data_IF_114024529697
#
_entry.id   IF_114024529697
#
_cell.length_a   1.000
_cell.length_b   1.000
_cell.length_c   1.000
_cell.angle_alpha   90.00
_cell.angle_beta   90.00
_cell.angle_gamma   90.00
#
_symmetry.space_group_name_H-M   'P 1'
#
loop_
_entity.id
_entity.type
_entity.pdbx_description
1 polymer ?
#
# COMPACT_ATOMS: atom_id res chain seq x y z
N UNK A 1 6.24 51.43 42.18
CA UNK A 1 6.43 51.44 40.59
C UNK A 1 7.32 52.30 40.15
N UNK A 2 8.10 52.35 39.29
CA UNK A 2 7.99 51.28 37.74
C UNK A 2 8.59 50.46 37.58
N UNK A 3 8.35 48.78 36.95
CA UNK A 3 8.48 48.00 35.76
C UNK A 3 9.74 47.49 35.23
N UNK A 4 9.55 46.34 35.53
CA UNK A 4 9.86 45.39 34.25
C UNK A 4 11.27 44.79 33.87
N UNK A 5 12.18 43.62 34.08
CA UNK A 5 11.54 42.64 32.80
C UNK A 5 11.61 41.31 33.19
N UNK A 6 11.08 40.45 32.90
CA UNK A 6 10.87 39.22 32.75
C UNK A 6 12.00 38.86 31.92
N UNK A 7 13.17 38.15 32.31
CA UNK A 7 13.74 36.89 31.29
C UNK A 7 13.44 35.75 31.42
N UNK A 8 12.27 35.20 30.92
CA UNK A 8 12.02 33.65 30.75
C UNK A 8 12.87 33.47 29.91
N UNK A 9 13.68 32.53 30.61
CA UNK A 9 14.44 31.49 29.61
C UNK A 9 13.54 30.29 28.80
N UNK A 10 14.08 31.30 27.62
CA UNK A 10 13.14 29.96 25.94
C UNK A 10 14.21 29.09 26.36
N UNK A 11 13.94 27.45 27.27
CA UNK A 11 14.06 26.43 26.34
C UNK A 11 13.99 26.09 25.67
N UNK A 12 15.32 25.99 24.46
CA UNK A 12 15.10 25.86 23.25
C UNK A 12 14.73 24.79 23.11
N UNK A 13 13.40 23.82 22.95
CA UNK A 13 13.14 22.55 22.70
C UNK A 13 13.59 22.66 21.20
N UNK A 14 14.62 22.17 21.09
CA UNK A 14 15.05 21.10 19.87
C UNK A 14 14.24 20.20 19.69
N UNK A 15 12.94 20.83 18.59
CA UNK A 15 11.98 19.02 18.23
C UNK A 15 13.40 18.92 17.11
N UNK A 16 13.81 17.77 17.77
CA UNK A 16 14.33 16.88 16.86
C UNK A 16 12.81 16.54 15.38
N UNK A 17 12.92 17.03 14.67
CA UNK A 17 12.26 16.95 12.98
C UNK A 17 13.16 15.63 12.85
N UNK A 18 13.20 14.76 13.31
CA UNK A 18 13.74 13.42 12.69
C UNK A 18 12.89 12.58 12.36
N UNK A 19 11.74 12.95 11.77
CA UNK A 19 10.85 12.11 11.38
C UNK A 19 11.75 10.81 10.16
N UNK A 20 12.06 10.14 10.60
CA UNK A 20 12.98 9.16 9.64
C UNK A 20 11.77 8.34 8.96
N UNK A 21 11.18 8.93 8.06
CA UNK A 21 10.34 7.82 7.41
C UNK A 21 10.87 6.58 7.28
N UNK A 22 10.10 6.02 8.04
CA UNK A 22 10.13 4.51 8.24
C UNK A 22 8.85 3.87 7.87
N UNK A 23 8.64 2.63 7.20
CA UNK A 23 7.08 2.51 6.63
C UNK A 23 7.13 1.76 8.01
N UNK A 24 5.82 1.79 8.38
CA UNK A 24 5.47 1.04 9.87
C UNK A 24 5.17 -0.41 9.76
N UNK A 25 5.66 -0.96 8.65
CA UNK A 25 5.56 -2.35 7.82
C UNK A 25 6.67 -2.51 7.90
N UNK A 26 7.52 -4.07 8.61
CA UNK A 26 8.42 -4.66 8.16
C UNK A 26 7.93 -5.85 6.87
N UNK A 27 7.00 -6.07 6.89
CA UNK A 27 6.12 -7.20 6.60
C UNK A 27 4.46 -6.94 6.15
N UNK A 28 4.32 -7.25 5.06
CA UNK A 28 2.47 -7.68 4.86
C UNK A 28 2.02 -8.51 4.38
N UNK A 29 0.90 -9.45 4.90
CA UNK A 29 0.51 -10.53 4.23
C UNK A 29 -0.87 -10.72 3.81
N UNK A 30 -1.34 -11.23 2.66
CA UNK A 30 -2.77 -11.22 2.38
C UNK A 30 -2.90 -12.36 3.02
N UNK A 31 -3.87 -12.85 4.11
CA UNK A 31 -4.51 -13.96 4.16
C UNK A 31 -5.69 -14.64 3.43
N UNK A 32 -6.75 -13.64 2.84
CA UNK A 32 -7.83 -13.74 2.47
C UNK A 32 -8.25 -12.80 1.28
N UNK A 33 -9.26 -13.61 0.56
CA UNK A 33 -10.44 -12.42 -0.01
C UNK A 33 -11.70 -12.95 -0.28
N UNK A 34 -12.52 -11.78 0.37
CA UNK A 34 -13.70 -11.84 0.52
C UNK A 34 -14.62 -11.25 -0.29
N UNK A 35 -15.37 -11.94 -0.82
CA UNK A 35 -16.87 -11.04 -1.77
C UNK A 35 -18.30 -10.79 -0.62
N UNK A 36 -17.65 -9.65 -0.44
CA UNK A 36 -19.43 -9.00 0.17
C UNK A 36 -19.84 -8.47 -0.46
N UNK A 37 -21.30 -8.57 -0.92
CA UNK A 37 -22.13 -8.07 -1.72
C UNK A 37 -23.05 -8.14 -0.93
N UNK A 38 -23.57 -6.70 -0.97
CA UNK A 38 -24.90 -5.99 -0.28
C UNK A 38 -26.42 -7.23 -0.62
N UNK A 39 -26.90 -6.96 0.15
CA UNK A 39 -28.35 -7.82 -0.18
C UNK A 39 -28.91 -6.71 -1.81
N UNK A 40 -29.20 -8.28 -2.88
CA UNK A 40 -30.09 -7.61 -3.91
C UNK A 40 -28.70 -7.11 -5.31
N UNK A 41 -27.77 -7.43 -4.67
CA UNK A 41 -26.51 -6.78 -5.83
C UNK A 41 -26.32 -8.03 -6.44
N UNK A 42 -26.40 -8.74 -7.63
CA UNK A 42 -26.29 -9.86 -8.37
C UNK A 42 -24.93 -10.41 -8.88
N UNK A 43 -24.24 -9.18 -9.47
CA UNK A 43 -22.68 -9.12 -9.86
C UNK A 43 -21.62 -8.28 -8.92
N UNK A 44 -20.60 -8.80 -8.35
CA UNK A 44 -19.57 -8.30 -7.60
C UNK A 44 -18.60 -7.40 -8.45
N UNK A 45 -18.30 -6.11 -8.01
CA UNK A 45 -17.74 -5.35 -8.47
C UNK A 45 -16.15 -5.19 -7.78
N UNK A 46 -15.52 -4.60 -7.95
CA UNK A 46 -14.11 -4.31 -7.36
C UNK A 46 -14.37 -3.74 -5.94
N UNK A 47 -15.11 -3.02 -5.79
CA UNK A 47 -15.91 -2.33 -4.43
C UNK A 47 -15.90 -3.47 -3.54
N UNK A 48 -16.47 -4.56 -3.96
CA UNK A 48 -17.08 -6.17 -3.26
C UNK A 48 -15.97 -7.06 -2.93
N UNK A 49 -14.85 -6.98 -3.49
CA UNK A 49 -13.61 -7.69 -3.08
C UNK A 49 -12.88 -7.29 -2.21
N UNK A 50 -13.13 -8.00 -0.92
CA UNK A 50 -12.02 -7.43 0.14
C UNK A 50 -11.16 -8.34 0.07
N UNK A 51 -9.80 -7.53 0.21
CA UNK A 51 -8.65 -8.49 0.49
C UNK A 51 -8.33 -8.57 2.30
N UNK A 52 -7.92 -9.52 2.95
CA UNK A 52 -7.59 -9.09 4.90
C UNK A 52 -6.41 -9.17 4.59
N UNK A 53 -5.66 -8.35 4.86
CA UNK A 53 -4.39 -8.48 5.21
C UNK A 53 -3.57 -8.52 6.81
N UNK A 54 -2.58 -9.06 7.17
CA UNK A 54 -1.65 -9.20 8.25
C UNK A 54 -0.66 -8.04 7.90
N UNK A 55 -0.58 -7.31 8.73
CA UNK A 55 0.28 -6.29 8.94
C UNK A 55 1.55 -6.44 9.92
N UNK A 56 3.12 -6.59 10.11
CA UNK A 56 3.89 -6.60 10.97
C UNK A 56 4.73 -5.54 11.24
N UNK A 57 4.41 -5.03 12.37
CA UNK A 57 5.14 -3.68 12.80
C UNK A 57 6.05 -4.03 13.86
N UNK A 58 7.34 -4.07 13.73
CA UNK A 58 8.54 -3.85 15.12
C UNK A 58 7.68 -4.34 16.29
N UNK A 59 7.59 -6.03 15.95
CA UNK A 59 7.58 -7.24 16.97
C UNK A 59 5.76 -7.08 16.88
N UNK A 60 5.13 -6.57 16.76
CA UNK A 60 3.38 -6.39 16.94
C UNK A 60 2.94 -6.82 15.38
N UNK A 61 1.71 -7.12 15.12
CA UNK A 61 0.54 -7.55 13.93
C UNK A 61 -0.50 -6.95 14.16
N UNK A 62 -0.92 -6.43 12.98
CA UNK A 62 -2.38 -6.19 12.71
C UNK A 62 -3.13 -6.02 11.54
N UNK A 63 -4.28 -6.19 11.80
CA UNK A 63 -5.26 -6.25 10.45
C UNK A 63 -5.26 -5.00 9.69
N UNK A 64 -5.40 -5.32 8.56
CA UNK A 64 -6.03 -4.46 7.48
C UNK A 64 -6.97 -4.89 6.56
N UNK A 65 -8.08 -4.71 6.33
CA UNK A 65 -8.74 -4.42 5.35
C UNK A 65 -8.82 -3.63 3.73
N UNK A 66 -8.85 -4.15 3.17
CA UNK A 66 -8.42 -3.27 1.33
C UNK A 66 -9.19 -4.03 0.37
N UNK A 67 -9.90 -2.93 -0.43
CA UNK A 67 -11.00 -3.39 -1.43
C UNK A 67 -9.96 -3.45 -2.52
N UNK A 68 -10.37 -4.35 -4.05
CA UNK A 68 -9.68 -4.31 -4.79
C UNK A 68 -9.37 -3.05 -5.22
N UNK A 69 -10.83 -2.20 -5.44
CA UNK A 69 -10.44 -0.62 -5.52
C UNK A 69 -9.42 0.11 -5.03
N UNK A 70 -9.37 -0.10 -3.96
CA UNK A 70 -7.86 0.53 -3.29
C UNK A 70 -6.72 -0.49 -3.54
N UNK A 71 -6.68 -1.31 -3.98
CA UNK A 71 -5.58 -1.73 -4.51
C UNK A 71 -5.07 -0.51 -6.06
N UNK A 72 -6.53 -0.76 -7.01
CA UNK A 72 -5.83 -0.03 -8.36
C UNK A 72 -5.62 1.73 -7.61
N UNK A 73 -6.03 2.05 -6.71
CA UNK A 73 -5.94 3.36 -6.34
C UNK A 73 -4.40 3.60 -5.53
N UNK A 74 -4.15 2.34 -5.10
CA UNK A 74 -2.34 2.35 -4.83
C UNK A 74 -1.70 2.62 -5.33
N UNK A 75 -1.87 2.00 -7.27
CA UNK A 75 -0.66 1.90 -8.19
C UNK A 75 -1.44 3.52 -8.55
N UNK A 76 -2.36 3.88 -8.73
CA UNK A 76 -2.76 5.17 -9.52
C UNK A 76 -1.74 6.70 -8.32
N UNK A 77 -2.06 6.16 -7.00
CA UNK A 77 -1.08 7.46 -6.21
C UNK A 77 0.68 6.77 -6.19
N UNK A 78 0.61 5.59 -6.53
CA UNK A 78 2.13 5.34 -6.76
C UNK A 78 2.66 5.59 -7.67
N UNK A 79 2.14 5.62 -8.90
CA UNK A 79 2.23 6.29 -9.99
C UNK A 79 2.51 8.06 -10.38
N UNK A 80 1.57 8.67 -9.30
CA UNK A 80 1.27 10.23 -9.19
C UNK A 80 2.86 10.73 -8.67
N UNK A 81 3.04 9.97 -7.17
CA UNK A 81 4.00 10.08 -6.19
C UNK A 81 5.42 9.78 -6.71
N UNK A 82 5.82 8.59 -7.63
CA UNK A 82 6.83 8.66 -8.72
C UNK A 82 7.15 9.81 -9.84
N UNK A 83 6.04 10.63 -10.26
CA UNK A 83 6.14 11.42 -11.04
C UNK A 83 6.69 11.45 -12.33
N UNK A 84 6.35 10.80 -13.56
CA UNK A 84 7.59 10.30 -14.53
C UNK A 84 7.72 11.58 -15.31
N UNK A 85 9.37 11.06 -15.47
CA UNK A 85 10.36 12.35 -16.41
C UNK A 85 11.36 13.22 -15.16
N UNK A 86 11.08 13.05 -13.87
CA UNK A 86 11.92 13.83 -13.23
C UNK A 86 13.26 12.74 -12.78
N UNK A 87 14.15 13.99 -12.65
CA UNK A 87 15.80 13.81 -12.76
C UNK A 87 15.92 12.55 -12.13
N UNK A 88 15.96 11.05 -11.66
CA UNK A 88 16.33 10.10 -10.75
C UNK A 88 17.13 9.32 -11.69
N UNK A 89 18.31 8.97 -11.42
CA UNK A 89 19.36 8.16 -12.15
C UNK A 89 19.26 6.30 -10.75
N UNK A 90 17.68 6.47 -9.82
CA UNK A 90 18.05 5.49 -9.17
C UNK A 90 16.22 4.68 -9.62
N UNK A 91 16.04 4.44 -8.29
CA UNK A 91 14.99 2.83 -8.56
C UNK A 91 13.53 3.54 -9.33
N UNK A 92 13.55 4.89 -9.06
CA UNK A 92 11.70 5.34 -9.29
C UNK A 92 11.32 5.14 -10.78
N UNK A 93 12.62 5.28 -11.74
CA UNK A 93 12.06 5.24 -13.43
C UNK A 93 11.66 3.34 -13.79
N UNK A 94 12.08 2.74 -12.86
CA UNK A 94 12.12 1.32 -13.00
C UNK A 94 10.75 0.81 -12.51
N UNK A 95 10.76 1.22 -11.03
CA UNK A 95 9.64 1.52 -10.40
C UNK A 95 7.83 1.79 -11.01
N UNK A 96 8.36 2.83 -11.57
CA UNK A 96 7.68 3.72 -12.32
C UNK A 96 6.75 2.53 -14.02
N UNK A 97 7.86 1.79 -14.19
CA UNK A 97 7.50 1.09 -15.56
C UNK A 97 6.76 -0.30 -15.27
N UNK A 98 7.46 -0.62 -14.47
CA UNK A 98 7.30 -2.05 -13.84
C UNK A 98 5.58 -1.51 -12.93
N UNK A 99 5.47 -0.74 -12.34
CA UNK A 99 4.08 -0.38 -11.61
C UNK A 99 2.96 -0.39 -12.90
N UNK A 100 3.19 0.45 -13.90
CA UNK A 100 2.48 0.81 -15.23
C UNK A 100 1.61 -0.73 -15.93
N UNK A 101 2.76 -1.77 -16.50
CA UNK A 101 2.74 -2.74 -17.37
C UNK A 101 2.56 -3.81 -16.29
N UNK A 102 2.87 -4.21 -15.20
CA UNK A 102 2.76 -5.71 -14.44
C UNK A 102 1.75 -5.64 -13.63
N UNK A 103 1.30 -4.19 -12.82
CA UNK A 103 0.15 -4.24 -12.15
C UNK A 103 -1.48 -4.57 -12.24
N UNK A 104 -1.89 -4.63 -13.39
CA UNK A 104 -3.28 -5.08 -14.18
C UNK A 104 -2.96 -6.81 -14.55
N UNK A 105 -1.75 -7.36 -14.54
CA UNK A 105 -1.43 -8.31 -15.36
C UNK A 105 -0.54 -9.21 -14.20
N UNK A 106 -1.49 -10.15 -14.10
CA UNK A 106 -0.44 -11.38 -13.31
C UNK A 106 0.60 -11.74 -14.22
N UNK A 107 1.32 -11.72 -14.76
CA UNK A 107 2.46 -12.31 -15.31
C UNK A 107 3.24 -13.17 -14.77
N UNK A 108 3.23 -13.31 -13.98
CA UNK A 108 4.33 -14.28 -12.61
C UNK A 108 3.57 -16.11 -13.01
N UNK A 109 2.31 -15.65 -13.44
CA UNK A 109 1.49 -17.60 -13.39
C UNK A 109 1.31 -17.87 -14.72
N UNK A 110 1.45 -18.93 -15.34
CA UNK A 110 1.14 -19.66 -16.72
C UNK A 110 -0.69 -19.81 -16.34
N UNK A 111 -1.20 -18.59 -16.54
CA UNK A 111 -2.84 -18.68 -16.46
C UNK A 111 -3.27 -19.06 -18.18
N UNK A 112 -4.33 -20.40 -18.04
CA UNK A 112 -4.94 -21.09 -18.63
C UNK A 112 -5.83 -20.43 -19.67
N UNK A 113 -6.33 -20.49 -21.06
CA UNK A 113 -7.18 -19.51 -21.95
C UNK A 113 -8.17 -18.88 -21.00
N UNK A 114 -9.18 -19.51 -20.83
CA UNK A 114 -10.44 -19.30 -19.69
C UNK A 114 -9.90 -18.56 -18.39
N UNK A 115 -8.77 -18.23 -17.88
CA UNK A 115 -8.56 -17.58 -16.77
C UNK A 115 -7.92 -15.99 -17.53
N UNK A 116 -7.29 -16.33 -18.47
CA UNK A 116 -7.12 -15.29 -19.03
C UNK A 116 -7.95 -14.47 -19.93
N UNK A 117 -8.70 -15.18 -20.62
CA UNK A 117 -10.22 -14.78 -20.79
C UNK A 117 -11.08 -13.86 -19.84
N UNK A 118 -11.39 -14.62 -18.91
CA UNK A 118 -12.01 -13.79 -17.55
C UNK A 118 -11.25 -12.65 -16.98
N UNK A 119 -9.84 -12.79 -16.91
CA UNK A 119 -9.29 -11.51 -16.24
C UNK A 119 -9.24 -10.76 -17.63
N UNK A 120 -8.81 -10.93 -18.69
CA UNK A 120 -9.21 -9.68 -19.57
C UNK A 120 -10.90 -9.45 -19.96
N UNK A 121 -12.00 -9.72 -19.18
CA UNK A 121 -13.09 -9.32 -19.74
C UNK A 121 -13.27 -9.24 -18.02
N UNK A 122 -12.09 -8.62 -17.28
CA UNK A 122 -12.55 -8.38 -15.74
C UNK A 122 -13.84 -8.67 -15.02
N UNK A 123 -14.32 -10.51 -14.98
CA UNK A 123 -14.69 -11.04 -14.64
C UNK A 123 -14.10 -11.41 -12.91
N UNK A 124 -15.17 -11.24 -11.45
CA UNK A 124 -14.69 -11.43 -10.66
C UNK A 124 -15.05 -12.79 -10.15
N UNK A 125 -14.71 -14.03 -10.89
CA UNK A 125 -15.07 -15.27 -10.34
C UNK A 125 -14.15 -15.69 -9.23
N UNK A 126 -14.55 -16.57 -8.31
CA UNK A 126 -13.48 -16.70 -7.15
C UNK A 126 -11.67 -17.57 -7.76
N UNK A 127 -11.80 -17.58 -8.90
CA UNK A 127 -10.77 -18.08 -9.63
C UNK A 127 -9.30 -17.23 -9.67
N UNK A 128 -10.52 -15.91 -10.47
CA UNK A 128 -9.48 -14.48 -10.79
C UNK A 128 -9.24 -13.85 -9.49
N UNK A 129 -10.42 -13.81 -8.30
CA UNK A 129 -10.31 -13.13 -7.09
C UNK A 129 -8.90 -14.11 -6.44
N UNK A 130 -8.59 -15.37 -6.46
CA UNK A 130 -7.27 -15.92 -5.59
C UNK A 130 -5.92 -15.63 -6.73
N UNK A 131 -6.26 -15.65 -8.13
CA UNK A 131 -5.20 -14.96 -8.54
C UNK A 131 -4.25 -13.55 -8.60
N UNK A 132 -5.31 -12.61 -8.34
CA UNK A 132 -4.91 -11.31 -8.02
C UNK A 132 -5.07 -11.54 -6.57
N UNK A 133 -5.40 -12.16 -5.59
CA UNK A 133 -4.91 -12.42 -4.27
C UNK A 133 -3.23 -12.63 -4.25
N UNK A 134 -3.00 -13.66 -5.15
CA UNK A 134 -1.47 -14.07 -4.88
C UNK A 134 -0.79 -13.27 -5.64
N UNK A 135 -1.16 -12.09 -6.97
CA UNK A 135 -0.66 -11.06 -7.70
C UNK A 135 0.06 -10.39 -6.77
N UNK A 136 -0.89 -9.36 -6.11
CA UNK A 136 -1.18 -8.16 -4.94
C UNK A 136 -0.11 -8.74 -3.95
N UNK A 137 -0.22 -10.00 -3.34
CA UNK A 137 0.62 -10.74 -2.07
C UNK A 137 1.90 -10.35 -2.84
N UNK A 138 2.77 -10.51 -3.87
CA UNK A 138 3.67 -10.19 -4.92
C UNK A 138 4.52 -9.00 -5.19
N UNK A 139 3.46 -8.25 -5.10
CA UNK A 139 3.37 -6.62 -5.34
C UNK A 139 3.99 -6.10 -3.69
N UNK A 140 3.23 -5.97 -2.73
CA UNK A 140 3.30 -5.72 -1.34
C UNK A 140 4.39 -6.38 -0.91
N UNK A 141 5.01 -7.76 -0.96
CA UNK A 141 6.18 -7.96 -0.99
C UNK A 141 7.44 -7.20 -1.94
N UNK A 142 7.34 -7.15 -2.44
CA UNK A 142 8.14 -6.13 -3.61
C UNK A 142 8.40 -4.96 -2.83
N UNK A 143 7.37 -3.94 -2.80
CA UNK A 143 6.89 -2.94 -2.40
C UNK A 143 7.19 -2.72 -0.63
N UNK A 144 7.34 -3.55 -0.15
CA UNK A 144 8.07 -3.52 1.18
C UNK A 144 9.39 -4.20 1.29
N UNK A 145 9.47 -4.66 0.44
CA UNK A 145 11.61 -5.21 0.71
C UNK A 145 11.90 -4.08 0.08
N UNK A 146 11.53 -3.25 -0.94
CA UNK A 146 12.03 -2.19 -2.12
C UNK A 146 12.69 -1.21 -0.72
N UNK A 147 10.82 -0.62 -0.13
CA UNK A 147 11.31 0.41 0.92
C UNK A 147 11.98 0.27 2.21
N UNK A 148 11.88 -1.19 2.72
CA UNK A 148 12.99 -1.91 3.78
C UNK A 148 14.68 -1.56 3.25
N UNK A 149 14.86 -1.79 2.06
CA UNK A 149 16.12 -1.87 2.06
C UNK A 149 17.25 -1.02 1.61
N UNK A 150 16.21 0.01 1.03
CA UNK A 150 16.74 1.00 0.21
C UNK A 150 16.49 2.34 0.41
N UNK A 151 17.71 2.82 1.24
CA UNK A 151 18.14 4.66 1.46
C UNK A 151 17.88 5.02 0.44
N UNK A 152 16.44 5.27 -0.34
CA UNK A 152 16.48 6.36 -1.74
C UNK A 152 16.71 7.64 -0.96
N UNK A 153 17.73 8.70 -1.62
CA UNK A 153 17.75 9.72 -1.61
C UNK A 153 16.50 10.99 -2.13
N UNK A 154 15.79 10.53 -2.73
CA UNK A 154 15.40 11.23 -4.02
C UNK A 154 13.55 11.69 -3.41
N UNK A 155 13.50 12.58 -3.18
CA UNK A 155 12.27 13.13 -2.63
C UNK A 155 11.08 12.80 -2.81
N UNK A 156 10.73 12.13 -4.27
CA UNK A 156 9.63 11.93 -4.62
C UNK A 156 9.30 10.57 -4.18
N UNK A 157 10.52 9.55 -4.22
CA UNK A 157 10.63 8.66 -3.59
C UNK A 157 10.08 8.63 -1.93
N UNK A 158 10.30 9.49 -1.34
CA UNK A 158 9.40 9.99 0.26
C UNK A 158 7.65 9.74 0.07
N UNK A 159 7.43 10.33 -1.25
CA UNK A 159 6.04 9.75 -1.39
C UNK A 159 5.55 8.49 -1.73
N UNK A 160 6.29 7.73 -2.20
CA UNK A 160 6.09 6.42 -2.33
C UNK A 160 6.16 5.72 -0.77
N UNK A 161 7.06 5.72 0.27
CA UNK A 161 6.90 5.95 1.38
C UNK A 161 5.05 6.27 1.76
N UNK A 162 4.82 7.56 1.57
CA UNK A 162 3.94 8.16 2.68
C UNK A 162 2.61 6.97 1.79
N UNK A 163 2.76 6.75 0.54
CA UNK A 163 1.41 6.29 0.41
C UNK A 163 1.13 4.78 0.38
N UNK A 164 2.23 4.03 0.71
CA UNK A 164 2.33 2.48 1.02
C UNK A 164 2.21 2.64 2.21
N UNK A 165 2.92 3.47 3.33
CA UNK A 165 2.36 3.71 4.56
C UNK A 165 1.22 3.70 4.99
N UNK A 166 0.57 4.49 4.20
CA UNK A 166 -1.01 4.92 4.55
C UNK A 166 -1.96 3.77 4.18
N UNK A 167 -1.59 2.71 3.07
CA UNK A 167 -2.57 1.75 2.45
C UNK A 167 -2.59 0.65 3.33
N UNK A 168 -1.13 0.87 4.15
CA UNK A 168 -0.97 -0.54 5.58
C UNK A 168 -1.31 -0.27 6.83
N UNK A 169 -2.26 1.49 6.57
CA UNK A 169 -1.83 1.39 8.43
C UNK A 169 -3.66 1.15 8.21
N UNK A 170 -4.29 0.73 9.40
CA UNK A 170 -5.20 0.49 9.37
C UNK A 170 -6.49 1.56 9.66
N UNK A 171 -7.57 1.72 9.04
CA UNK A 171 -8.40 2.83 9.50
C UNK A 171 -8.63 2.52 10.96
N UNK A 172 -8.61 3.37 12.09
CA UNK A 172 -9.21 3.25 13.45
C UNK A 172 -10.50 2.64 13.77
N UNK A 173 -11.31 2.91 12.70
CA UNK A 173 -12.92 1.76 13.25
C UNK A 173 -12.65 0.69 12.50
N UNK A 174 -11.50 0.04 11.98
CA UNK A 174 -11.53 -1.46 11.13
C UNK A 174 -10.58 -2.45 12.04
N UNK A 175 -9.64 -1.27 13.50
CA UNK A 175 -8.65 -2.27 13.93
C UNK A 175 -9.41 -3.38 15.05
N UNK A 176 -10.87 -3.54 14.71
CA UNK A 176 -11.07 -4.56 15.86
C UNK A 176 -11.02 -6.36 14.94
N UNK A 177 -10.10 -6.99 15.40
CA UNK A 177 -10.11 -8.55 15.36
C UNK A 177 -8.55 -9.02 14.62
N UNK A 178 -8.13 -8.79 15.50
CA UNK A 178 -6.11 -9.15 15.61
C UNK A 178 -6.78 -10.69 15.54
N UNK A 179 -6.58 -11.34 14.71
CA UNK A 179 -6.95 -12.67 13.82
C UNK A 179 -6.67 -13.77 14.50
N UNK A 180 -7.34 -14.34 15.72
CA UNK A 180 -7.46 -15.58 16.42
C UNK A 180 -7.45 -16.69 15.45
#
# INVERSE_FOLDING_TARGET
MPESDLVASYASTCVSTTCEHRLPASRAEILRADVRLPTGIAKPTKDHVVFVLRVHDDGDCYGVEQTWSAFIALRDELLIALAPGHPCQGVCPWLWEDLRHNFDFPTHKKLGFLEWWNIRLQRHTPTTIEIFRDHFQQLLDSLVRLLCQTRIHCERFQGVYAVVARFLTADPIEAMQCVS
#
